data_IF_104258436337
#
_entry.id   IF_104258436337
#
_cell.length_a   1.000
_cell.length_b   1.000
_cell.length_c   1.000
_cell.angle_alpha   90.00
_cell.angle_beta   90.00
_cell.angle_gamma   90.00
#
_symmetry.space_group_name_H-M   'P 1'
#
loop_
_entity.id
_entity.type
_entity.pdbx_description
1 polymer ?
#
# COMPACT_ATOMS: atom_id res chain seq x y z
N UNK A 1 18.34 26.47 12.89
CA UNK A 1 18.84 25.88 14.11
C UNK A 1 19.53 26.86 15.40
N UNK A 2 18.89 26.77 16.64
CA UNK A 2 19.72 27.96 17.28
C UNK A 2 21.29 27.77 17.67
N UNK A 3 21.59 29.06 17.31
CA UNK A 3 23.24 29.34 16.84
C UNK A 3 23.44 28.79 18.38
N UNK A 4 23.19 29.55 19.22
CA UNK A 4 23.76 29.12 21.03
C UNK A 4 23.64 27.40 21.04
N UNK A 5 23.45 26.46 20.40
CA UNK A 5 22.80 25.27 20.49
C UNK A 5 24.14 24.64 19.65
N UNK A 6 24.23 25.45 18.14
CA UNK A 6 25.75 24.96 17.18
C UNK A 6 26.79 25.17 17.84
N UNK A 7 27.04 26.73 18.80
CA UNK A 7 28.14 26.62 19.76
C UNK A 7 28.31 26.11 20.60
N UNK A 8 27.62 25.72 21.53
CA UNK A 8 27.55 24.74 22.57
C UNK A 8 28.17 23.32 22.04
N UNK A 9 27.44 23.07 21.00
CA UNK A 9 27.29 21.18 20.61
C UNK A 9 29.11 21.26 19.81
N UNK A 10 29.60 22.77 19.40
CA UNK A 10 30.91 22.50 18.74
C UNK A 10 32.17 22.91 19.98
N UNK A 11 31.40 23.33 20.94
CA UNK A 11 32.57 23.75 22.37
C UNK A 11 32.14 22.68 22.78
N UNK A 12 31.36 21.75 23.08
CA UNK A 12 31.22 20.05 23.78
C UNK A 12 31.86 18.86 22.84
N UNK A 13 32.14 19.13 21.87
CA UNK A 13 32.64 17.74 21.01
C UNK A 13 33.65 18.28 20.07
N UNK A 14 34.10 19.98 19.76
CA UNK A 14 35.02 20.06 18.94
C UNK A 14 36.49 19.68 19.48
N UNK A 15 36.66 19.53 20.41
CA UNK A 15 38.54 19.52 21.04
C UNK A 15 39.06 18.26 20.59
N UNK A 16 37.68 16.84 21.02
CA UNK A 16 37.89 15.94 20.85
C UNK A 16 37.36 15.18 19.19
N UNK A 17 37.08 15.78 18.22
CA UNK A 17 36.60 15.86 16.84
C UNK A 17 37.88 16.52 16.62
N UNK A 18 38.45 17.22 16.60
CA UNK A 18 39.47 17.93 15.97
C UNK A 18 41.07 17.63 16.61
N UNK A 19 41.10 16.97 17.38
CA UNK A 19 42.41 15.99 17.98
C UNK A 19 42.14 14.55 16.89
N UNK A 20 40.79 14.49 16.52
CA UNK A 20 40.85 12.52 15.59
C UNK A 20 41.03 12.91 14.13
N UNK A 21 40.62 14.24 13.51
CA UNK A 21 40.81 14.72 12.81
C UNK A 21 42.62 14.98 12.32
N UNK A 22 42.96 15.99 13.23
CA UNK A 22 44.55 15.65 13.27
C UNK A 22 45.46 14.32 13.23
N UNK A 23 45.16 13.61 13.75
CA UNK A 23 46.12 11.92 14.41
C UNK A 23 45.60 11.40 13.02
N UNK A 24 44.10 11.45 12.18
CA UNK A 24 44.41 10.49 10.86
C UNK A 24 45.07 11.46 9.69
N UNK A 25 44.95 12.85 9.67
CA UNK A 25 46.33 13.12 8.49
C UNK A 25 47.19 13.11 9.03
N UNK A 26 47.92 12.57 9.70
CA UNK A 26 49.42 12.19 10.14
C UNK A 26 49.65 10.51 10.53
N UNK A 27 49.91 9.47 8.91
CA UNK A 27 49.83 8.56 9.03
C UNK A 27 49.89 7.55 10.25
N UNK A 28 50.99 7.86 11.46
CA UNK A 28 51.17 6.85 12.67
C UNK A 28 50.86 7.80 13.58
N UNK A 29 50.01 7.34 14.45
CA UNK A 29 50.16 7.77 15.76
C UNK A 29 48.57 6.71 16.53
N UNK A 30 48.90 5.87 17.35
CA UNK A 30 48.20 5.41 18.40
C UNK A 30 47.40 5.92 19.80
N UNK A 31 46.62 6.13 19.35
CA UNK A 31 45.29 6.65 20.59
C UNK A 31 46.05 6.96 22.27
N UNK A 32 45.95 7.68 22.95
CA UNK A 32 46.36 7.30 24.75
C UNK A 32 45.59 6.67 25.13
N UNK A 33 45.51 6.12 26.44
CA UNK A 33 44.32 4.96 27.12
C UNK A 33 43.55 6.29 28.26
N UNK A 34 42.68 6.59 27.45
CA UNK A 34 41.62 7.28 28.96
C UNK A 34 40.53 7.28 29.10
N UNK A 35 40.13 6.20 29.92
CA UNK A 35 38.64 5.76 30.67
C UNK A 35 37.68 6.85 30.59
N UNK A 36 36.76 7.19 29.45
CA UNK A 36 35.52 7.69 29.95
C UNK A 36 34.36 7.26 28.98
N UNK A 37 33.29 6.60 30.20
CA UNK A 37 31.93 6.58 29.17
C UNK A 37 31.28 7.44 29.19
N UNK A 38 30.75 7.55 27.98
CA UNK A 38 29.76 8.71 27.13
C UNK A 38 29.47 7.91 25.98
N UNK A 39 28.19 8.20 25.37
CA UNK A 39 27.91 7.37 23.85
C UNK A 39 28.27 8.29 22.66
N UNK A 40 29.69 8.10 22.12
CA UNK A 40 29.54 8.43 21.20
C UNK A 40 29.80 7.03 19.97
N UNK A 41 28.79 7.12 19.32
CA UNK A 41 28.77 6.70 17.89
C UNK A 41 30.19 6.68 16.97
N UNK A 42 31.08 6.13 17.62
CA UNK A 42 32.44 6.45 16.45
C UNK A 42 32.54 6.20 15.28
N UNK A 43 31.16 5.26 14.90
CA UNK A 43 30.93 4.34 13.31
C UNK A 43 30.34 6.09 12.60
N UNK A 44 29.42 6.87 13.06
CA UNK A 44 28.77 7.86 13.02
C UNK A 44 30.35 9.37 12.83
N UNK A 45 31.13 9.24 13.48
CA UNK A 45 32.09 10.15 13.40
C UNK A 45 33.30 9.85 12.51
N UNK A 46 33.53 8.91 12.11
CA UNK A 46 34.06 8.32 11.18
C UNK A 46 33.69 8.32 9.90
N UNK A 47 31.94 8.55 9.89
CA UNK A 47 31.53 8.42 8.56
C UNK A 47 31.65 9.76 8.01
N UNK A 48 30.99 10.62 9.38
CA UNK A 48 31.31 12.50 8.43
C UNK A 48 32.89 12.67 8.42
N UNK A 49 33.84 12.32 9.03
CA UNK A 49 35.18 12.60 9.11
C UNK A 49 35.35 12.11 7.45
N UNK A 50 35.19 10.91 6.87
CA UNK A 50 35.50 10.26 5.47
C UNK A 50 34.61 10.90 4.33
N UNK A 51 33.50 11.22 5.10
CA UNK A 51 32.44 12.37 3.79
C UNK A 51 32.53 13.60 3.91
N UNK A 52 34.29 14.32 4.73
CA UNK A 52 33.85 15.56 5.10
C UNK A 52 33.94 16.62 3.90
N UNK A 53 34.68 15.82 3.00
CA UNK A 53 35.06 16.38 1.37
C UNK A 53 33.56 16.77 0.69
N UNK A 54 32.81 15.29 0.68
CA UNK A 54 31.13 15.94 -0.35
C UNK A 54 30.54 16.26 1.27
N UNK A 55 30.58 16.66 2.27
CA UNK A 55 29.73 17.77 3.27
C UNK A 55 30.29 18.90 3.75
N UNK A 56 31.58 19.40 3.28
CA UNK A 56 31.91 20.26 3.35
C UNK A 56 32.93 20.79 2.13
N UNK A 57 32.16 20.54 0.31
CA UNK A 57 32.31 21.08 -1.01
C UNK A 57 32.02 22.75 -0.72
N UNK A 58 32.68 22.76 -1.48
CA UNK A 58 32.43 24.19 -1.81
C UNK A 58 31.70 24.77 -2.89
N UNK A 59 31.30 23.82 -3.88
CA UNK A 59 30.67 23.22 -4.96
C UNK A 59 30.03 22.02 -5.33
N UNK A 60 28.48 22.15 -4.97
CA UNK A 60 27.75 20.68 -4.80
C UNK A 60 27.68 19.91 -6.07
N UNK A 61 28.13 20.34 -6.84
CA UNK A 61 28.40 19.53 -8.24
C UNK A 61 29.78 18.60 -8.15
N UNK A 62 28.91 17.17 -8.15
CA UNK A 62 30.32 16.11 -8.07
C UNK A 62 30.89 15.93 -9.37
N UNK A 63 31.84 15.80 -9.42
CA UNK A 63 32.87 16.07 -10.77
C UNK A 63 32.64 14.40 -11.74
N UNK A 64 31.57 13.65 -11.06
CA UNK A 64 31.10 12.34 -11.34
C UNK A 64 30.39 12.81 -12.69
N UNK A 65 31.20 12.35 -13.96
CA UNK A 65 30.58 12.32 -15.34
C UNK A 65 29.12 11.70 -14.86
N UNK A 66 27.89 12.92 -14.84
CA UNK A 66 26.42 12.35 -14.72
C UNK A 66 26.78 11.58 -16.21
N UNK A 67 26.37 10.33 -16.22
CA UNK A 67 25.93 9.56 -17.36
C UNK A 67 24.76 10.16 -18.30
N UNK A 68 25.09 11.24 -19.16
CA UNK A 68 24.40 11.93 -20.18
C UNK A 68 23.63 11.11 -20.96
N UNK A 69 23.05 10.07 -20.36
CA UNK A 69 22.37 9.01 -21.10
C UNK A 69 20.70 9.33 -19.97
N UNK A 70 19.65 10.08 -20.43
CA UNK A 70 18.18 9.81 -19.50
C UNK A 70 17.98 11.77 -18.62
N UNK A 71 18.67 12.68 -19.49
CA UNK A 71 18.02 14.05 -19.40
C UNK A 71 17.54 14.27 -20.68
N UNK A 72 17.30 13.31 -21.96
CA UNK A 72 15.74 13.93 -22.15
C UNK A 72 14.81 13.17 -21.44
N UNK A 73 13.87 14.30 -21.32
CA UNK A 73 12.63 13.77 -20.70
C UNK A 73 12.33 12.77 -20.67
N UNK A 74 12.71 11.63 -19.96
CA UNK A 74 12.52 10.52 -20.00
C UNK A 74 10.52 10.01 -19.93
N UNK A 75 10.42 9.70 -21.48
CA UNK A 75 8.54 9.69 -20.84
C UNK A 75 8.04 9.56 -19.80
N UNK A 76 7.38 10.38 -19.34
CA UNK A 76 6.09 10.46 -18.49
C UNK A 76 6.58 9.78 -16.79
N UNK A 77 7.58 8.97 -16.36
CA UNK A 77 7.70 7.72 -15.43
C UNK A 77 8.61 8.74 -14.20
N UNK A 78 8.83 9.92 -14.10
CA UNK A 78 9.02 10.15 -12.64
C UNK A 78 8.72 12.08 -12.92
N UNK A 79 8.02 12.09 -12.03
CA UNK A 79 7.45 13.86 -11.74
C UNK A 79 8.98 14.77 -11.77
N UNK A 80 8.75 15.29 -12.44
CA UNK A 80 10.09 16.75 -12.16
C UNK A 80 9.89 17.50 -11.14
N UNK A 81 10.29 17.47 -9.98
CA UNK A 81 9.77 18.05 -9.16
C UNK A 81 10.21 19.47 -9.27
N UNK A 82 9.95 20.54 -9.47
CA UNK A 82 10.08 22.08 -9.28
C UNK A 82 10.93 22.47 -7.96
N UNK A 83 12.16 23.43 -8.06
CA UNK A 83 13.12 23.91 -6.98
C UNK A 83 12.13 23.69 -5.73
N UNK A 84 12.64 23.36 -4.78
CA UNK A 84 11.86 23.19 -3.51
C UNK A 84 12.02 24.39 -3.04
N UNK A 85 13.28 25.35 -3.03
CA UNK A 85 12.76 26.91 -2.96
C UNK A 85 11.86 27.54 -2.85
N UNK A 86 10.66 27.51 -3.80
CA UNK A 86 9.33 27.66 -4.30
C UNK A 86 8.12 27.53 -3.34
N UNK A 87 8.47 26.31 -2.22
CA UNK A 87 7.88 25.79 -1.43
C UNK A 87 8.22 26.27 0.20
N UNK A 88 9.43 27.02 -0.23
CA UNK A 88 10.22 27.28 0.96
C UNK A 88 9.94 28.73 1.51
N UNK A 89 9.80 29.35 2.39
CA UNK A 89 10.08 30.51 2.68
C UNK A 89 11.03 31.33 3.17
N UNK A 90 11.97 31.11 2.21
CA UNK A 90 13.45 31.80 1.96
C UNK A 90 13.89 32.98 1.79
N UNK A 91 14.24 33.81 2.68
CA UNK A 91 14.61 35.64 2.11
C UNK A 91 15.00 35.62 0.58
N UNK A 92 14.53 36.59 0.06
CA UNK A 92 15.34 36.74 -1.28
C UNK A 92 16.96 37.26 -1.62
N UNK A 93 17.35 37.78 -0.18
CA UNK A 93 18.54 38.15 0.42
C UNK A 93 19.57 36.47 0.49
N UNK A 94 18.92 35.60 1.18
CA UNK A 94 19.88 34.41 0.93
C UNK A 94 19.63 33.39 -0.38
N UNK A 95 18.55 33.50 -0.57
CA UNK A 95 18.33 32.92 -2.22
C UNK A 95 19.20 33.42 -3.48
N UNK A 96 19.46 35.00 -3.37
CA UNK A 96 20.44 35.88 -4.01
C UNK A 96 21.84 34.86 -3.73
N UNK A 97 21.82 34.97 -2.56
CA UNK A 97 23.39 34.60 -2.43
C UNK A 97 23.94 33.34 -2.43
N UNK A 98 22.68 32.08 -2.50
CA UNK A 98 22.75 30.65 -2.76
C UNK A 98 22.84 30.58 -4.43
N UNK A 99 22.25 31.45 -5.26
CA UNK A 99 22.61 31.34 -6.83
C UNK A 99 23.56 31.55 -6.71
N UNK A 100 24.33 33.06 -6.86
CA UNK A 100 25.71 33.56 -6.98
C UNK A 100 26.74 32.78 -6.43
N UNK A 101 26.64 31.81 -5.13
CA UNK A 101 27.53 30.56 -4.64
C UNK A 101 27.39 29.75 -6.08
N UNK A 102 26.34 29.03 -6.37
CA UNK A 102 26.41 27.98 -6.60
C UNK A 102 26.30 28.00 -8.73
N UNK A 103 26.20 29.27 -9.14
CA UNK A 103 26.20 29.51 -10.45
C UNK A 103 27.80 29.39 -11.13
N UNK A 104 27.99 28.77 -12.47
CA UNK A 104 28.93 28.01 -13.01
C UNK A 104 29.35 28.91 -14.51
N UNK A 105 30.58 28.97 -14.55
CA UNK A 105 30.29 28.91 -15.96
C UNK A 105 29.84 28.12 -16.50
N UNK A 106 29.72 28.39 -18.36
CA UNK A 106 28.74 27.12 -18.94
C UNK A 106 27.21 26.78 -18.55
N UNK A 107 26.93 27.39 -17.20
CA UNK A 107 25.15 26.72 -16.70
C UNK A 107 24.43 27.84 -18.05
N UNK A 108 23.17 27.02 -18.04
CA UNK A 108 22.35 27.91 -19.18
C UNK A 108 21.28 28.81 -17.59
N UNK A 109 21.21 29.97 -18.76
CA UNK A 109 19.93 30.52 -18.26
C UNK A 109 18.68 31.14 -18.58
N UNK A 110 17.76 31.71 -18.39
CA UNK A 110 16.97 31.75 -18.98
C UNK A 110 16.10 33.18 -18.55
N UNK A 111 16.04 34.27 -19.12
CA UNK A 111 15.24 35.34 -18.66
C UNK A 111 14.87 36.36 -20.16
N UNK A 112 14.36 37.79 -19.65
CA UNK A 112 13.24 38.33 -20.35
C UNK A 112 14.21 39.90 -20.40
N UNK A 113 14.38 40.21 -21.75
CA UNK A 113 15.63 41.40 -22.29
C UNK A 113 14.84 42.63 -21.82
N UNK A 114 15.48 43.35 -20.68
CA UNK A 114 14.71 44.41 -20.03
C UNK A 114 15.28 45.57 -20.51
N UNK A 115 16.39 45.55 -21.33
CA UNK A 115 17.02 47.01 -21.98
C UNK A 115 18.01 46.35 -23.06
N UNK A 116 17.86 47.36 -24.13
CA UNK A 116 18.64 46.93 -26.01
C UNK A 116 19.51 48.48 -25.40
N UNK A 117 20.49 48.30 -26.00
CA UNK A 117 22.09 49.29 -25.97
C UNK A 117 23.04 48.68 -26.73
N UNK A 118 23.57 50.52 -27.67
CA UNK A 118 24.97 49.98 -28.55
C UNK A 118 25.94 48.91 -28.17
N UNK A 119 26.08 48.94 -26.26
CA UNK A 119 26.70 47.34 -26.32
C UNK A 119 26.42 46.14 -26.02
N UNK A 120 25.08 46.38 -26.32
CA UNK A 120 24.65 45.09 -25.76
C UNK A 120 23.34 44.88 -25.05
N UNK A 121 22.89 43.74 -24.31
CA UNK A 121 21.40 44.05 -24.33
C UNK A 121 21.42 43.44 -22.53
N UNK A 122 20.42 43.87 -21.61
CA UNK A 122 20.47 43.53 -20.14
C UNK A 122 19.40 42.87 -20.28
N UNK A 123 19.39 41.25 -19.81
CA UNK A 123 18.26 40.34 -19.32
C UNK A 123 18.21 40.21 -17.79
N UNK A 124 16.56 40.10 -17.75
CA UNK A 124 16.15 39.87 -16.05
C UNK A 124 15.94 38.25 -16.43
N UNK A 125 17.01 37.71 -15.29
CA UNK A 125 16.77 36.32 -14.83
C UNK A 125 15.50 35.36 -14.43
N UNK A 126 14.53 34.74 -15.14
CA UNK A 126 13.42 34.17 -14.56
C UNK A 126 13.82 32.91 -14.13
N UNK A 127 14.15 31.95 -14.70
CA UNK A 127 14.74 30.42 -14.87
C UNK A 127 15.97 30.15 -14.92
N UNK A 128 16.62 28.94 -14.48
CA UNK A 128 17.67 28.20 -14.52
C UNK A 128 17.24 27.11 -15.80
N UNK A 129 17.99 26.78 -17.06
CA UNK A 129 17.76 26.10 -17.94
C UNK A 129 18.92 24.61 -18.03
N UNK A 130 20.12 24.78 -17.42
CA UNK A 130 20.81 23.95 -16.82
C UNK A 130 21.03 23.96 -15.20
N UNK A 131 22.04 23.01 -15.32
CA UNK A 131 23.18 23.00 -13.94
C UNK A 131 21.59 22.34 -12.46
N UNK A 132 22.17 23.30 -11.47
CA UNK A 132 21.57 23.19 -10.31
C UNK A 132 20.16 24.42 -10.41
N UNK A 133 18.70 23.47 -10.39
CA UNK A 133 17.42 24.28 -10.79
C UNK A 133 17.38 25.26 -9.21
N UNK A 134 17.10 26.67 -9.77
CA UNK A 134 16.53 27.20 -8.30
C UNK A 134 15.27 28.22 -8.83
N UNK A 135 14.71 28.82 -8.02
CA UNK A 135 13.61 29.79 -8.16
C UNK A 135 14.51 30.84 -7.93
N UNK A 136 14.93 31.61 -9.08
CA UNK A 136 15.29 33.08 -9.38
C UNK A 136 14.07 34.15 -10.13
N UNK A 137 12.94 34.15 -10.16
CA UNK A 137 12.04 34.67 -10.70
C UNK A 137 11.56 36.15 -10.00
N UNK A 138 11.80 36.06 -8.61
CA UNK A 138 11.59 37.17 -7.93
C UNK A 138 13.26 37.65 -7.05
N UNK A 139 14.00 37.54 -7.92
CA UNK A 139 15.11 37.90 -7.34
C UNK A 139 15.92 38.83 -8.14
N UNK A 140 14.93 39.69 -9.50
CA UNK A 140 15.80 40.62 -10.01
C UNK A 140 16.77 40.79 -10.84
N UNK A 141 17.57 39.79 -10.86
CA UNK A 141 19.18 39.80 -10.93
C UNK A 141 19.23 40.10 -12.60
N UNK A 142 19.49 40.83 -12.77
CA UNK A 142 20.30 41.75 -14.08
C UNK A 142 21.50 41.00 -14.49
N UNK A 143 21.48 40.24 -15.62
CA UNK A 143 22.69 40.32 -16.70
C UNK A 143 23.30 40.68 -17.50
N UNK A 144 24.14 40.89 -18.51
CA UNK A 144 24.72 41.15 -19.67
C UNK A 144 25.15 40.35 -20.22
N UNK A 145 24.38 40.74 -21.62
CA UNK A 145 24.51 40.28 -22.95
C UNK A 145 25.42 41.32 -23.78
N UNK A 146 26.64 40.88 -23.93
CA UNK A 146 28.02 41.78 -25.12
C UNK A 146 27.51 41.82 -26.39
N UNK A 147 27.50 42.49 -27.35
CA UNK A 147 26.92 42.62 -28.72
C UNK A 147 27.76 41.42 -29.11
N UNK A 148 29.21 41.25 -28.66
CA UNK A 148 30.03 40.49 -29.33
C UNK A 148 29.68 39.13 -28.86
N UNK A 149 28.91 38.60 -27.40
CA UNK A 149 28.46 38.05 -27.62
C UNK A 149 27.42 37.19 -28.05
N UNK A 150 26.73 37.87 -29.22
CA UNK A 150 25.62 37.53 -29.70
C UNK A 150 25.76 37.35 -31.28
N UNK A 151 25.46 36.13 -31.72
CA UNK A 151 25.67 35.86 -32.96
C UNK A 151 24.87 36.36 -33.83
N UNK A 152 25.94 36.87 -35.12
CA UNK A 152 24.96 37.54 -36.51
C UNK A 152 24.46 36.84 -36.97
N UNK A 153 23.26 36.87 -37.61
CA UNK A 153 22.56 36.06 -38.65
C UNK A 153 22.35 36.46 -39.91
N UNK A 154 23.08 37.82 -40.24
CA UNK A 154 23.26 38.21 -41.24
C UNK A 154 24.65 39.07 -41.91
N UNK A 155 25.71 38.32 -43.20
CA UNK A 155 26.72 38.86 -43.01
C UNK A 155 26.75 40.92 -43.12
N UNK A 156 26.24 41.59 -42.80
CA UNK A 156 26.19 43.19 -42.35
C UNK A 156 25.24 43.52 -41.86
N UNK A 157 24.43 42.88 -41.21
CA UNK A 157 23.44 43.42 -40.39
C UNK A 157 23.40 43.80 -38.94
N UNK A 158 23.10 44.71 -38.22
CA UNK A 158 22.95 44.85 -36.62
C UNK A 158 22.28 43.42 -35.54
N UNK A 159 23.86 42.91 -35.28
CA UNK A 159 23.21 41.32 -34.44
C UNK A 159 22.37 42.05 -33.59
N UNK A 160 22.21 43.05 -32.58
CA UNK A 160 20.67 43.15 -32.08
C UNK A 160 19.50 43.99 -32.60
N UNK A 161 19.51 43.83 -33.93
CA UNK A 161 18.09 44.09 -34.42
C UNK A 161 17.06 43.09 -34.73
N UNK A 162 17.32 42.13 -34.25
CA UNK A 162 16.36 40.79 -34.27
C UNK A 162 15.94 40.69 -32.69
N UNK A 163 16.39 41.25 -31.80
CA UNK A 163 16.17 41.07 -30.10
C UNK A 163 15.10 42.29 -29.94
N UNK A 164 13.96 42.13 -29.43
CA UNK A 164 13.14 43.39 -28.85
C UNK A 164 13.38 43.05 -27.18
N UNK A 165 12.87 44.14 -26.59
CA UNK A 165 12.63 44.16 -25.38
C UNK A 165 11.24 43.41 -25.13
N UNK A 166 11.28 42.74 -24.07
CA UNK A 166 10.74 41.26 -22.86
C UNK A 166 10.84 40.01 -23.96
N UNK A 167 11.98 40.22 -25.40
CA UNK A 167 11.45 39.01 -25.62
C UNK A 167 12.60 37.47 -24.39
N UNK A 168 11.55 36.58 -24.40
CA UNK A 168 12.57 36.01 -23.92
C UNK A 168 13.50 34.82 -24.27
N UNK A 169 14.64 35.09 -23.50
CA UNK A 169 16.24 34.22 -23.96
C UNK A 169 16.86 33.06 -23.39
N UNK A 170 17.20 32.09 -24.16
CA UNK A 170 18.17 31.25 -23.24
C UNK A 170 19.36 31.41 -23.79
N UNK A 171 20.55 31.62 -22.87
CA UNK A 171 21.87 31.86 -22.69
C UNK A 171 22.58 31.19 -22.02
N UNK A 172 24.11 31.13 -22.34
CA UNK A 172 25.18 30.45 -21.55
C UNK A 172 25.75 31.43 -20.74
N UNK A 173 26.12 31.38 -19.21
CA UNK A 173 26.89 32.09 -18.20
C UNK A 173 28.64 32.24 -18.66
N UNK A 174 28.69 33.35 -19.20
CA UNK A 174 30.17 33.13 -19.99
C UNK A 174 31.10 33.89 -18.88
N UNK A 175 30.35 34.70 -17.99
CA UNK A 175 31.19 34.91 -16.52
C UNK A 175 30.76 35.69 -15.50
N UNK A 176 31.22 35.35 -14.41
CA UNK A 176 30.62 35.68 -13.23
C UNK A 176 31.68 36.42 -12.18
N UNK A 177 31.01 37.62 -11.62
CA UNK A 177 31.51 38.37 -10.94
C UNK A 177 30.59 38.14 -9.61
N UNK A 178 31.35 37.93 -8.32
CA UNK A 178 30.75 37.17 -7.30
C UNK A 178 30.37 38.18 -6.26
N UNK A 179 31.85 38.95 -6.56
CA UNK A 179 31.91 40.20 -5.28
C UNK A 179 30.74 41.12 -5.47
N UNK A 180 30.22 41.77 -6.88
CA UNK A 180 29.92 42.66 -7.19
C UNK A 180 28.20 42.01 -7.88
N UNK A 181 27.89 40.92 -7.90
CA UNK A 181 26.77 40.50 -8.02
C UNK A 181 26.28 40.29 -9.59
N UNK A 182 27.75 40.11 -10.64
CA UNK A 182 27.32 40.63 -11.85
C UNK A 182 27.55 39.34 -12.94
N UNK A 183 26.48 39.14 -13.74
CA UNK A 183 26.98 38.40 -14.63
C UNK A 183 27.27 38.82 -16.27
N UNK A 184 27.55 37.97 -16.95
CA UNK A 184 28.28 38.12 -18.14
C UNK A 184 27.26 36.71 -19.21
N UNK A 185 26.82 36.96 -20.03
CA UNK A 185 25.65 35.85 -21.11
C UNK A 185 26.39 35.94 -22.10
N UNK A 186 26.76 35.16 -23.13
CA UNK A 186 26.99 34.61 -24.37
C UNK A 186 25.48 33.85 -24.97
N UNK A 187 25.53 34.02 -26.02
CA UNK A 187 24.69 32.74 -27.38
C UNK A 187 25.41 32.03 -27.73
N UNK A 188 26.74 32.21 -27.85
CA UNK A 188 27.61 31.31 -28.57
C UNK A 188 27.55 30.01 -28.10
N UNK A 189 27.66 29.26 -28.74
CA UNK A 189 27.57 27.60 -28.48
C UNK A 189 29.09 27.11 -27.80
N UNK A 190 29.96 27.82 -28.18
CA UNK A 190 31.37 27.68 -27.26
C UNK A 190 31.49 27.78 -26.19
N UNK A 191 30.55 28.54 -25.57
CA UNK A 191 30.26 28.84 -23.72
C UNK A 191 29.87 27.36 -23.21
N UNK A 192 29.45 27.03 -23.97
CA UNK A 192 28.32 25.92 -23.35
C UNK A 192 29.59 24.79 -23.29
N UNK A 193 28.89 23.62 -22.02
CA UNK A 193 30.10 22.30 -21.92
C UNK A 193 29.30 21.53 -23.41
N UNK A 194 30.87 20.55 -23.55
CA UNK A 194 30.79 19.66 -24.57
C UNK A 194 29.60 18.52 -24.80
N UNK A 195 29.15 18.22 -23.63
CA UNK A 195 27.86 17.30 -22.88
C UNK A 195 26.50 18.31 -23.65
N UNK A 196 26.55 19.79 -23.40
CA UNK A 196 25.21 20.63 -24.07
C UNK A 196 25.05 20.92 -24.93
N UNK A 197 26.35 20.87 -26.30
CA UNK A 197 26.19 21.26 -27.11
C UNK A 197 24.99 21.41 -28.32
N UNK A 198 23.38 20.75 -27.87
CA UNK A 198 22.41 20.37 -28.10
C UNK A 198 21.48 21.64 -28.01
N UNK A 199 22.03 22.48 -26.96
CA UNK A 199 20.82 23.27 -26.25
C UNK A 199 20.89 24.17 -27.21
N UNK A 200 19.38 24.99 -27.52
CA UNK A 200 19.10 25.85 -28.30
C UNK A 200 19.76 27.58 -27.78
N UNK A 201 20.54 28.23 -27.99
CA UNK A 201 20.87 29.67 -27.42
C UNK A 201 19.75 30.12 -28.27
N UNK A 202 19.33 31.22 -27.98
CA UNK A 202 18.50 33.12 -28.12
C UNK A 202 16.93 32.56 -28.02
N UNK A 203 16.60 33.31 -28.84
CA UNK A 203 15.12 33.79 -28.69
C UNK A 203 14.36 32.54 -28.10
N UNK A 204 13.27 32.42 -27.29
CA UNK A 204 12.63 30.88 -27.13
C UNK A 204 11.58 31.14 -27.15
N UNK A 205 10.75 30.17 -26.86
CA UNK A 205 9.08 30.15 -26.78
C UNK A 205 8.69 30.07 -25.59
N UNK A 206 7.01 30.27 -25.05
CA UNK A 206 6.80 29.87 -23.63
C UNK A 206 6.95 28.45 -24.06
N UNK A 207 6.52 27.48 -24.82
CA UNK A 207 6.82 25.87 -24.57
C UNK A 207 8.17 25.67 -23.87
N UNK A 208 9.00 26.43 -24.56
CA UNK A 208 10.59 26.10 -24.39
C UNK A 208 10.94 26.10 -22.93
N UNK A 209 10.11 27.17 -22.16
CA UNK A 209 10.34 27.46 -20.72
C UNK A 209 10.38 25.94 -19.76
N UNK A 210 10.65 25.69 -18.62
CA UNK A 210 10.50 24.74 -17.66
C UNK A 210 9.57 25.13 -17.03
N UNK A 211 8.85 23.13 -16.91
CA UNK A 211 7.86 22.56 -16.72
C UNK A 211 7.31 23.71 -15.34
N UNK A 212 8.22 24.05 -14.23
CA UNK A 212 8.12 24.69 -13.05
C UNK A 212 7.91 25.74 -13.08
N UNK A 213 8.21 26.43 -14.60
CA UNK A 213 8.04 28.12 -14.02
C UNK A 213 6.61 28.54 -14.27
N UNK A 214 5.74 27.67 -14.96
CA UNK A 214 4.07 27.96 -15.36
C UNK A 214 3.23 27.17 -14.15
N UNK A 215 3.52 26.51 -13.21
CA UNK A 215 3.15 25.94 -12.22
C UNK A 215 3.50 26.80 -10.92
N UNK A 216 3.01 27.58 -10.79
CA UNK A 216 3.17 27.65 -8.81
C UNK A 216 1.69 27.80 -8.42
N UNK A 217 1.87 26.47 -7.50
CA UNK A 217 0.73 26.00 -6.52
C UNK A 217 1.25 25.36 -5.37
N UNK A 218 0.92 25.32 -4.39
CA UNK A 218 1.13 24.30 -3.16
C UNK A 218 1.45 22.69 -3.78
N UNK A 219 2.75 22.63 -2.92
CA UNK A 219 3.78 21.05 -2.96
C UNK A 219 2.59 20.24 -2.93
N UNK A 220 1.42 19.89 -2.91
CA UNK A 220 0.90 19.00 -2.75
C UNK A 220 -0.09 18.78 -4.01
N UNK A 221 -0.66 19.75 -4.78
CA UNK A 221 -0.86 20.45 -5.77
C UNK A 221 0.11 20.17 -6.99
N UNK A 222 1.31 20.39 -7.17
CA UNK A 222 2.40 20.44 -8.20
C UNK A 222 2.75 18.63 -8.04
N UNK A 223 2.53 18.04 -7.13
CA UNK A 223 2.77 16.72 -7.22
C UNK A 223 1.79 15.90 -7.75
N UNK A 224 0.67 16.42 -7.31
CA UNK A 224 -0.89 15.57 -7.95
C UNK A 224 -1.33 15.60 -9.09
N UNK A 225 -0.92 17.24 -10.02
CA UNK A 225 -0.61 17.43 -11.48
C UNK A 225 0.24 16.84 -12.25
N UNK A 226 1.16 16.37 -11.72
CA UNK A 226 2.29 15.58 -11.92
C UNK A 226 1.82 13.96 -12.78
N UNK A 227 1.72 14.12 -14.16
CA UNK A 227 1.51 12.71 -15.09
C UNK A 227 1.77 11.46 -14.41
N UNK A 228 3.24 11.64 -14.22
CA UNK A 228 3.91 10.66 -13.24
C UNK A 228 3.59 10.61 -12.49
N UNK A 229 3.37 11.23 -10.98
CA UNK A 229 3.16 11.00 -9.63
C UNK A 229 1.63 10.18 -9.92
N UNK A 230 1.32 10.25 -10.39
CA UNK A 230 -0.24 9.44 -10.86
C UNK A 230 0.15 7.69 -11.56
N UNK A 231 1.13 7.52 -12.14
CA UNK A 231 1.64 6.46 -12.79
C UNK A 231 1.89 5.24 -12.40
N UNK A 232 1.26 3.66 -11.95
CA UNK A 232 1.53 3.05 -10.91
C UNK A 232 2.65 2.53 -11.02
N UNK A 233 3.89 2.74 -12.02
CA UNK A 233 4.48 2.08 -13.00
C UNK A 233 6.18 2.93 -12.33
N UNK A 234 5.96 3.94 -11.80
CA UNK A 234 6.66 5.20 -11.46
C UNK A 234 7.35 3.71 -10.20
N UNK A 235 6.72 3.41 -9.35
CA UNK A 235 7.15 2.60 -8.00
C UNK A 235 8.33 1.84 -8.58
N UNK A 236 7.82 0.60 -9.38
CA UNK A 236 8.82 -0.43 -10.29
C UNK A 236 10.28 0.52 -11.27
N UNK A 237 9.89 1.95 -11.52
CA UNK A 237 10.86 1.89 -11.86
C UNK A 237 12.03 2.45 -10.97
N UNK A 238 11.19 3.67 -10.20
CA UNK A 238 12.50 4.08 -8.68
C UNK A 238 12.95 2.89 -8.40
N UNK A 239 12.27 1.85 -8.09
CA UNK A 239 12.84 0.62 -7.33
C UNK A 239 14.52 0.38 -8.04
N UNK A 240 14.48 0.47 -9.63
CA UNK A 240 15.11 0.05 -10.49
C UNK A 240 16.42 1.12 -10.80
N UNK A 241 16.00 2.73 -10.31
CA UNK A 241 17.16 3.65 -10.20
C UNK A 241 17.48 3.34 -9.11
N UNK A 242 16.96 2.84 -7.70
CA UNK A 242 17.73 2.89 -6.68
C UNK A 242 18.31 1.45 -6.15
N UNK A 243 18.48 0.55 -7.42
CA UNK A 243 18.90 -0.97 -7.00
C UNK A 243 18.30 -1.42 -5.94
N UNK A 244 16.78 -1.23 -5.73
CA UNK A 244 16.23 -1.78 -4.91
C UNK A 244 15.14 -3.05 -5.53
N UNK A 245 15.54 -4.39 -5.18
CA UNK A 245 14.82 -5.85 -5.69
C UNK A 245 13.39 -5.84 -4.66
N UNK A 246 12.52 -5.98 -5.30
CA UNK A 246 10.77 -6.54 -4.36
C UNK A 246 11.31 -7.91 -4.27
N UNK A 247 12.13 -8.57 -4.99
CA UNK A 247 12.21 -10.23 -4.50
C UNK A 247 13.40 -10.06 -3.44
N UNK A 248 14.47 -9.41 -3.77
CA UNK A 248 15.61 -8.97 -2.59
C UNK A 248 15.63 -7.93 -2.29
N UNK A 249 14.76 -7.21 -1.01
CA UNK A 249 15.21 -6.51 -0.67
C UNK A 249 16.39 -6.04 0.49
N UNK A 250 17.26 -4.77 0.08
CA UNK A 250 18.58 -4.97 0.95
C UNK A 250 18.52 -5.02 2.43
N UNK A 251 17.08 -4.48 2.66
CA UNK A 251 16.54 -4.43 4.43
C UNK A 251 16.67 -6.22 4.91
N UNK A 252 17.11 -5.64 6.02
CA UNK A 252 17.23 -7.35 7.50
C UNK A 252 15.84 -6.49 7.78
N UNK A 253 14.88 -5.47 7.32
CA UNK A 253 13.21 -5.73 7.76
C UNK A 253 12.42 -6.80 7.20
N UNK A 254 11.85 -8.01 8.16
CA UNK A 254 11.07 -8.82 8.25
C UNK A 254 9.68 -8.55 7.35
N UNK A 255 9.75 -7.38 7.35
CA UNK A 255 8.40 -6.83 6.73
C UNK A 255 8.33 -7.40 5.09
N UNK A 256 9.10 -6.94 4.99
CA UNK A 256 9.70 -6.59 3.32
C UNK A 256 9.85 -7.80 2.29
N UNK A 257 10.33 -8.81 2.93
CA UNK A 257 10.69 -10.31 2.62
C UNK A 257 9.46 -11.15 2.28
N UNK A 258 8.84 -11.25 1.64
CA UNK A 258 7.84 -11.79 1.54
C UNK A 258 8.51 -13.62 0.92
N UNK A 259 9.33 -13.96 0.65
CA UNK A 259 9.56 -15.04 0.65
C UNK A 259 10.18 -15.69 2.10
N UNK A 260 10.36 -15.29 2.56
CA UNK A 260 10.21 -15.45 4.17
C UNK A 260 9.26 -16.11 5.17
N UNK A 261 8.16 -15.84 4.89
CA UNK A 261 6.69 -15.76 5.49
C UNK A 261 6.63 -17.13 4.97
N UNK A 262 5.89 -18.15 6.30
CA UNK A 262 5.22 -19.17 6.14
C UNK A 262 4.04 -18.97 5.74
N UNK A 263 3.19 -19.76 4.93
CA UNK A 263 1.92 -19.85 4.60
C UNK A 263 0.72 -19.39 5.85
N UNK A 264 1.19 -19.45 7.24
CA UNK A 264 0.54 -19.73 8.24
C UNK A 264 0.80 -18.30 9.05
N UNK A 265 1.75 -17.79 8.32
CA UNK A 265 2.01 -16.27 9.02
C UNK A 265 1.00 -15.45 8.30
N UNK A 266 0.78 -15.57 7.65
CA UNK A 266 -0.34 -14.62 6.60
C UNK A 266 -1.53 -14.81 7.09
N UNK A 267 -2.09 -13.09 7.11
CA UNK A 267 -3.19 -12.47 7.80
C UNK A 267 -4.79 -13.30 7.63
N UNK A 268 -4.65 -13.99 5.99
CA UNK A 268 -5.78 -14.88 5.92
C UNK A 268 -5.68 -16.29 6.62
N UNK A 269 -4.92 -16.90 7.06
CA UNK A 269 -4.48 -18.22 7.90
C UNK A 269 -5.01 -17.80 9.29
N UNK A 270 -3.85 -16.63 9.76
CA UNK A 270 -4.19 -16.20 11.19
C UNK A 270 -6.07 -15.89 11.36
N UNK A 271 -6.44 -15.20 10.81
CA UNK A 271 -7.84 -14.91 11.38
C UNK A 271 -8.68 -15.90 11.23
N UNK A 272 -8.42 -16.94 9.90
CA UNK A 272 -8.67 -18.33 10.24
C UNK A 272 -8.97 -19.16 11.68
N UNK A 273 -7.60 -19.35 11.99
CA UNK A 273 -7.30 -19.60 13.10
C UNK A 273 -7.88 -18.77 14.47
N UNK A 274 -7.67 -17.28 14.13
CA UNK A 274 -8.66 -16.74 15.53
C UNK A 274 -10.12 -17.29 15.39
N UNK A 275 -10.53 -16.55 14.06
CA UNK A 275 -12.05 -16.97 13.91
C UNK A 275 -12.85 -18.53 14.87
N UNK A 276 -11.87 -19.17 14.75
CA UNK A 276 -12.23 -21.02 14.63
C UNK A 276 -12.12 -20.76 16.22
N UNK A 277 -10.62 -19.97 17.13
CA UNK A 277 -10.47 -20.14 18.34
C UNK A 277 -11.69 -19.39 19.02
N UNK A 278 -12.05 -18.18 18.73
CA UNK A 278 -13.22 -17.27 19.05
C UNK A 278 -14.69 -18.08 19.08
N UNK A 279 -15.29 -18.98 17.94
CA UNK A 279 -16.54 -19.38 17.85
C UNK A 279 -16.05 -20.83 18.78
N UNK A 280 -15.04 -21.70 18.96
CA UNK A 280 -15.17 -22.13 20.07
C UNK A 280 -15.11 -21.81 21.46
N UNK A 281 -14.48 -20.93 21.75
CA UNK A 281 -14.77 -20.27 22.96
C UNK A 281 -16.16 -19.65 23.69
N UNK A 282 -17.01 -19.81 22.65
CA UNK A 282 -18.64 -19.18 22.48
C UNK A 282 -19.11 -20.53 22.83
N UNK A 283 -18.83 -21.14 21.94
CA UNK A 283 -19.19 -22.62 22.30
C UNK A 283 -19.18 -23.47 24.14
N UNK A 284 -17.92 -23.13 24.30
CA UNK A 284 -17.70 -23.58 25.21
C UNK A 284 -18.82 -22.86 26.58
N UNK A 285 -18.74 -21.48 26.13
CA UNK A 285 -19.78 -20.60 26.94
C UNK A 285 -21.39 -21.14 27.25
N UNK A 286 -21.85 -21.44 25.99
CA UNK A 286 -23.14 -21.99 25.53
C UNK A 286 -23.27 -23.09 26.67
N UNK A 287 -22.31 -23.94 26.47
CA UNK A 287 -22.31 -25.21 26.94
C UNK A 287 -22.65 -25.03 28.35
N UNK A 288 -21.90 -24.35 29.53
CA UNK A 288 -21.87 -23.68 30.37
C UNK A 288 -22.91 -23.35 30.80
N UNK A 289 -23.67 -22.21 30.08
CA UNK A 289 -24.94 -21.88 30.32
C UNK A 289 -26.47 -22.72 30.22
N UNK A 290 -25.93 -23.68 28.98
CA UNK A 290 -27.08 -24.93 29.24
C UNK A 290 -26.94 -26.18 30.14
N UNK A 291 -25.81 -25.89 30.86
CA UNK A 291 -25.84 -26.84 31.69
C UNK A 291 -26.52 -26.16 33.18
N UNK A 292 -26.39 -25.16 33.50
CA UNK A 292 -27.18 -24.31 34.59
C UNK A 292 -28.93 -23.86 34.13
N UNK A 293 -29.33 -24.46 33.29
CA UNK A 293 -30.83 -24.14 32.77
C UNK A 293 -30.72 -23.27 32.27
N UNK A 294 -29.90 -22.17 31.57
CA UNK A 294 -29.88 -20.93 31.24
C UNK A 294 -30.17 -21.06 29.42
N UNK A 295 -31.14 -21.45 28.69
CA UNK A 295 -31.13 -22.06 27.53
C UNK A 295 -31.34 -20.93 26.83
N UNK A 296 -31.46 -19.58 26.97
CA UNK A 296 -31.47 -18.27 26.26
C UNK A 296 -30.67 -18.19 26.08
N UNK A 297 -29.55 -17.72 27.01
CA UNK A 297 -28.19 -17.31 27.15
C UNK A 297 -26.98 -18.56 25.79
N UNK A 298 -27.68 -19.52 25.81
CA UNK A 298 -27.04 -20.69 25.99
C UNK A 298 -27.04 -20.84 24.18
N UNK A 299 -28.42 -20.47 23.45
CA UNK A 299 -28.61 -20.22 22.29
C UNK A 299 -27.84 -18.74 21.61
N UNK A 300 -27.50 -17.82 22.35
CA UNK A 300 -26.90 -16.37 21.75
C UNK A 300 -25.95 -16.60 21.69
N UNK A 301 -24.89 -17.32 22.63
CA UNK A 301 -23.60 -18.58 22.48
C UNK A 301 -23.55 -19.20 21.49
N UNK A 302 -24.11 -19.59 21.08
CA UNK A 302 -24.04 -20.68 19.61
C UNK A 302 -24.46 -19.67 18.79
N UNK A 303 -25.59 -18.95 18.83
CA UNK A 303 -25.54 -17.80 16.92
C UNK A 303 -24.28 -17.45 17.10
N UNK A 304 -23.54 -16.81 17.93
CA UNK A 304 -22.41 -16.34 17.78
C UNK A 304 -21.23 -16.57 17.35
N UNK A 305 -21.12 -17.62 17.71
CA UNK A 305 -19.96 -18.75 17.80
C UNK A 305 -20.56 -19.45 16.14
N UNK A 306 -21.79 -19.56 15.64
CA UNK A 306 -21.90 -19.53 14.10
C UNK A 306 -21.49 -18.15 13.27
N UNK A 307 -21.85 -16.93 13.65
CA UNK A 307 -21.69 -15.80 13.24
C UNK A 307 -20.23 -15.51 12.92
N UNK A 308 -19.27 -16.02 13.79
CA UNK A 308 -18.25 -15.99 13.48
C UNK A 308 -17.14 -17.07 12.54
N UNK A 309 -17.74 -18.67 12.77
CA UNK A 309 -17.31 -19.42 12.46
C UNK A 309 -18.96 -20.02 11.43
N UNK A 310 -19.10 -20.29 10.39
CA UNK A 310 -20.28 -20.26 9.77
C UNK A 310 -20.62 -22.38 10.22
N UNK A 311 -18.83 -22.25 9.37
CA UNK A 311 -18.92 -24.27 9.75
C UNK A 311 -18.57 -24.74 10.50
N UNK A 312 -18.33 -24.05 12.06
CA UNK A 312 -18.15 -24.95 13.18
C UNK A 312 -19.54 -26.11 13.91
N UNK A 313 -18.44 -27.35 13.38
CA UNK A 313 -19.20 -28.35 13.64
C UNK A 313 -19.67 -29.03 15.21
N UNK A 314 -18.73 -28.17 16.17
CA UNK A 314 -19.29 -28.30 17.55
C UNK A 314 -20.49 -27.48 18.11
N UNK A 315 -20.50 -26.18 17.26
CA UNK A 315 -21.59 -25.15 17.46
C UNK A 315 -22.81 -25.34 17.22
N UNK A 316 -23.02 -26.24 15.96
CA UNK A 316 -23.91 -26.33 14.73
C UNK A 316 -24.25 -27.54 16.07
N UNK A 317 -24.09 -28.85 15.81
CA UNK A 317 -24.49 -29.49 17.16
C UNK A 317 -24.97 -29.50 18.60
N UNK A 318 -24.47 -28.41 19.54
CA UNK A 318 -24.85 -27.67 20.41
C UNK A 318 -25.89 -27.35 20.30
N UNK A 319 -26.03 -26.39 18.90
CA UNK A 319 -27.50 -25.56 19.18
C UNK A 319 -28.62 -26.48 18.02
N UNK A 320 -27.88 -27.67 17.29
CA UNK A 320 -28.92 -28.62 17.20
C UNK A 320 -29.47 -29.47 18.48
N UNK A 321 -28.67 -29.58 19.37
CA UNK A 321 -29.59 -30.26 21.15
C UNK A 321 -30.15 -29.36 21.25
N UNK A 322 -29.72 -28.14 21.45
CA UNK A 322 -30.54 -27.00 22.38
C UNK A 322 -32.30 -26.84 21.43
N UNK A 323 -32.10 -27.24 19.93
CA UNK A 323 -33.17 -27.45 19.30
C UNK A 323 -34.18 -28.25 19.54
N UNK A 324 -33.49 -29.44 19.50
CA UNK A 324 -34.00 -30.60 19.95
C UNK A 324 -34.85 -30.84 21.31
N UNK A 325 -34.35 -30.21 22.03
CA UNK A 325 -34.95 -30.40 23.89
C UNK A 325 -35.98 -29.34 23.98
N UNK A 326 -36.34 -28.22 22.86
CA UNK A 326 -37.20 -27.19 22.87
C UNK A 326 -38.23 -27.85 22.28
N UNK A 327 -37.80 -29.22 21.63
CA UNK A 327 -39.46 -29.53 20.05
C UNK A 327 -39.12 -29.44 19.29
N UNK A 328 -38.30 -28.10 18.80
CA UNK A 328 -37.89 -27.68 17.44
C UNK A 328 -37.20 -28.62 16.35
N UNK A 329 -37.72 -29.57 16.45
CA UNK A 329 -36.97 -30.72 15.82
C UNK A 329 -36.38 -30.50 14.08
N UNK A 330 -37.14 -30.28 13.46
CA UNK A 330 -36.75 -29.67 12.36
C UNK A 330 -35.58 -28.87 11.84
N UNK A 331 -35.49 -27.77 12.86
CA UNK A 331 -33.80 -27.27 12.84
C UNK A 331 -33.32 -27.89 13.58
N UNK A 332 -33.24 -28.59 14.15
CA UNK A 332 -32.30 -29.66 15.08
C UNK A 332 -31.82 -30.32 13.91
N UNK A 333 -32.70 -30.92 13.38
CA UNK A 333 -32.12 -32.14 12.05
C UNK A 333 -31.31 -31.12 11.22
N UNK A 334 -31.45 -30.15 10.54
CA UNK A 334 -30.97 -29.16 10.06
C UNK A 334 -29.09 -28.82 10.33
N UNK A 335 -29.42 -28.27 11.82
CA UNK A 335 -27.97 -28.48 12.22
C UNK A 335 -27.43 -29.52 12.32
N UNK A 336 -28.15 -30.59 12.30
CA UNK A 336 -26.62 -31.65 12.75
C UNK A 336 -26.69 -32.25 11.03
N UNK A 337 -27.39 -32.05 10.05
CA UNK A 337 -27.05 -32.25 8.60
C UNK A 337 -26.12 -31.54 7.85
N UNK A 338 -26.05 -30.56 8.66
CA UNK A 338 -25.17 -29.59 8.18
C UNK A 338 -23.31 -29.78 9.05
N UNK A 339 -23.90 -30.20 10.39
CA UNK A 339 -22.77 -30.53 11.03
C UNK A 339 -22.14 -32.14 10.29
N UNK A 340 -23.13 -32.62 9.72
CA UNK A 340 -22.12 -34.23 9.54
C UNK A 340 -21.74 -33.79 7.91
N UNK A 341 -22.03 -32.90 6.98
CA UNK A 341 -21.43 -32.30 6.00
C UNK A 341 -20.23 -32.18 6.12
N UNK A 342 -19.88 -31.42 7.30
CA UNK A 342 -18.70 -30.55 7.39
C UNK A 342 -17.53 -31.69 7.79
N UNK A 343 -18.53 -32.56 8.83
CA UNK A 343 -17.25 -33.74 9.66
C UNK A 343 -18.14 -35.24 10.10
N UNK A 344 -18.26 -35.76 8.71
CA UNK A 344 -18.87 -37.56 8.80
C UNK A 344 -18.92 -38.73 9.64
N UNK A 345 -17.45 -38.26 10.30
CA UNK A 345 -17.38 -38.82 11.36
C UNK A 345 -17.93 -38.62 13.04
N UNK A 346 -18.68 -37.16 12.93
CA UNK A 346 -18.94 -36.93 14.17
C UNK A 346 -20.16 -37.74 14.64
N UNK A 347 -19.93 -38.37 16.11
CA UNK A 347 -20.20 -39.42 16.60
C UNK A 347 -21.43 -38.84 17.16
N UNK A 348 -21.11 -37.24 18.37
CA UNK A 348 -22.13 -37.03 18.79
C UNK A 348 -23.45 -36.34 17.59
N UNK A 349 -23.16 -35.68 16.71
CA UNK A 349 -24.03 -35.24 15.69
C UNK A 349 -25.01 -36.43 14.87
N UNK A 350 -24.28 -37.64 14.79
CA UNK A 350 -25.01 -38.69 14.12
C UNK A 350 -25.80 -39.31 15.05
N UNK A 351 -25.74 -39.27 16.25
CA UNK A 351 -26.75 -39.99 17.53
C UNK A 351 -27.79 -39.23 17.50
N UNK A 352 -27.36 -37.65 17.48
CA UNK A 352 -28.80 -37.08 17.84
C UNK A 352 -29.34 -36.68 16.87
N UNK A 353 -28.69 -36.86 15.10
CA UNK A 353 -29.63 -36.78 14.06
C UNK A 353 -30.45 -38.05 14.45
N UNK A 354 -30.14 -39.02 14.73
CA UNK A 354 -30.69 -40.44 14.58
C UNK A 354 -32.14 -40.50 15.57
N UNK A 355 -31.90 -39.43 16.86
CA UNK A 355 -32.87 -39.82 18.08
C UNK A 355 -33.75 -38.37 17.14
N UNK A 356 -33.32 -37.45 16.91
CA UNK A 356 -34.61 -36.67 16.33
C UNK A 356 -35.30 -37.19 15.23
N UNK A 357 -34.76 -37.71 14.25
CA UNK A 357 -35.62 -38.23 13.38
C UNK A 357 -36.51 -38.76 14.03
N UNK A 358 -36.04 -39.71 14.57
CA UNK A 358 -37.66 -40.48 15.08
C UNK A 358 -38.30 -40.67 16.27
N UNK A 359 -37.91 -39.40 16.87
CA UNK A 359 -38.66 -38.45 17.57
C UNK A 359 -39.74 -37.31 16.76
N UNK A 360 -39.39 -37.02 15.69
CA UNK A 360 -39.86 -36.61 14.39
C UNK A 360 -40.64 -37.41 13.41
N UNK A 361 -40.35 -38.77 13.69
CA UNK A 361 -40.99 -39.45 12.96
C UNK A 361 -42.16 -39.93 13.69
N UNK A 362 -42.36 -40.11 14.93
CA UNK A 362 -43.05 -40.54 15.62
C UNK A 362 -44.33 -38.94 15.99
N UNK A 363 -44.25 -37.69 16.18
CA UNK A 363 -44.74 -36.92 15.83
C UNK A 363 -45.60 -36.40 14.65
N UNK A 364 -45.06 -37.60 13.17
CA UNK A 364 -45.96 -37.35 12.35
C UNK A 364 -46.66 -38.51 11.90
N UNK A 365 -46.52 -39.90 12.98
CA UNK A 365 -47.26 -40.82 13.01
C UNK A 365 -48.73 -40.31 13.96
N UNK A 366 -48.77 -39.46 14.95
CA UNK A 366 -49.61 -38.95 15.91
C UNK A 366 -50.26 -37.92 14.84
N UNK A 367 -50.05 -37.39 13.60
CA UNK A 367 -50.04 -36.61 12.94
C UNK A 367 -51.25 -37.49 11.28
N UNK A 368 -50.67 -38.48 11.71
CA UNK A 368 -51.46 -39.49 10.65
C UNK A 368 -51.07 -39.43 9.47
N UNK A 369 -49.38 -38.92 9.21
CA UNK A 369 -48.60 -38.77 7.85
C UNK A 369 -47.65 -39.80 8.07
N UNK A 370 -48.38 -41.12 7.67
CA UNK A 370 -47.42 -42.40 8.02
C UNK A 370 -47.15 -42.41 7.09
N UNK A 371 -46.43 -42.05 5.69
CA UNK A 371 -45.39 -41.55 4.68
C UNK A 371 -44.56 -41.22 5.23
N UNK A 372 -44.93 -40.31 5.82
CA UNK A 372 -43.25 -39.07 6.19
C UNK A 372 -42.90 -39.51 7.71
N UNK A 373 -43.54 -40.41 8.18
CA UNK A 373 -42.52 -41.22 9.64
C UNK A 373 -42.36 -42.24 8.61
N UNK A 374 -42.55 -42.83 7.98
CA UNK A 374 -41.63 -44.02 7.50
C UNK A 374 -40.16 -43.40 6.69
N UNK A 375 -40.59 -42.27 5.90
CA UNK A 375 -39.36 -41.68 5.56
C UNK A 375 -38.09 -41.17 6.24
N UNK A 376 -38.51 -40.60 7.71
CA UNK A 376 -37.62 -40.38 8.41
C UNK A 376 -37.02 -41.83 9.42
N UNK A 377 -37.87 -42.68 9.92
CA UNK A 377 -37.36 -44.03 10.47
C UNK A 377 -36.15 -44.55 9.36
N UNK A 378 -36.75 -44.57 8.03
CA UNK A 378 -35.75 -45.31 7.22
C UNK A 378 -34.53 -44.14 7.10
N UNK A 379 -34.35 -42.81 7.25
CA UNK A 379 -33.26 -41.97 6.92
C UNK A 379 -32.49 -42.44 7.96
N UNK A 380 -33.03 -42.59 9.22
CA UNK A 380 -31.90 -43.03 10.43
C UNK A 380 -31.54 -43.96 10.89
N UNK A 381 -32.37 -45.19 9.62
CA UNK A 381 -31.38 -46.31 9.37
C UNK A 381 -29.94 -46.57 8.51
N UNK A 382 -30.48 -45.19 7.62
CA UNK A 382 -29.45 -44.81 6.54
C UNK A 382 -28.10 -44.45 7.58
N UNK A 383 -28.48 -43.55 8.04
CA UNK A 383 -27.41 -43.02 8.75
C UNK A 383 -26.58 -44.14 9.65
N UNK A 384 -27.44 -44.53 10.68
CA UNK A 384 -27.00 -45.48 11.72
C UNK A 384 -27.73 -46.85 11.54
N UNK A 385 -27.27 -47.89 10.68
CA UNK A 385 -28.34 -49.11 10.85
C UNK A 385 -28.09 -49.78 11.93
N UNK A 386 -27.46 -49.70 13.05
CA UNK A 386 -27.56 -50.39 14.47
C UNK A 386 -28.47 -49.63 15.49
N UNK A 387 -29.24 -48.81 14.51
CA UNK A 387 -30.04 -47.60 15.56
C UNK A 387 -31.52 -48.46 16.02
N UNK A 388 -31.44 -49.22 17.14
CA UNK A 388 -32.64 -49.77 17.60
C UNK A 388 -33.72 -49.27 17.57
N UNK A 389 -34.27 -48.36 18.11
CA UNK A 389 -35.35 -47.66 18.39
C UNK A 389 -35.84 -47.35 16.66
N UNK A 390 -35.15 -46.66 15.75
CA UNK A 390 -35.77 -46.43 14.60
C UNK A 390 -36.18 -48.16 13.68
N UNK A 391 -35.67 -48.98 13.95
CA UNK A 391 -35.80 -50.43 13.25
C UNK A 391 -36.90 -51.01 14.07
N UNK A 392 -37.22 -50.74 15.07
CA UNK A 392 -38.44 -51.00 15.98
C UNK A 392 -40.08 -49.97 15.74
N UNK A 393 -39.25 -49.14 15.95
CA UNK A 393 -40.92 -47.98 15.30
C UNK A 393 -41.04 -48.24 13.75
N UNK A 394 -40.07 -48.32 12.32
CA UNK A 394 -40.19 -48.56 11.47
C UNK A 394 -41.11 -50.32 11.03
N UNK A 395 -40.61 -51.48 11.86
CA UNK A 395 -41.25 -52.22 12.17
C UNK A 395 -43.01 -52.20 12.59
N UNK A 396 -43.19 -51.01 13.94
CA UNK A 396 -44.22 -51.56 14.62
C UNK A 396 -45.32 -50.50 13.21
N UNK A 397 -44.57 -49.64 12.35
CA UNK A 397 -45.68 -48.69 11.30
C UNK A 397 -45.88 -49.57 10.12
N UNK A 398 -44.96 -50.59 10.14
CA UNK A 398 -45.26 -51.54 8.76
C UNK A 398 -46.39 -52.80 9.14
N UNK A 399 -46.09 -52.77 10.40
CA UNK A 399 -47.16 -53.83 11.14
C UNK A 399 -48.91 -53.00 11.19
N UNK A 400 -48.71 -51.71 11.79
CA UNK A 400 -49.65 -51.11 11.61
C UNK A 400 -50.61 -51.26 10.06
N UNK A 401 -50.14 -50.42 9.14
CA UNK A 401 -50.63 -50.84 7.36
C UNK A 401 -50.75 -51.46 7.84
N UNK A 402 -49.99 -52.81 7.30
CA UNK A 402 -50.82 -54.09 6.76
C UNK A 402 -51.96 -54.76 7.45
N UNK A 403 -51.79 -54.55 8.62
CA UNK A 403 -53.30 -54.99 9.61
C UNK A 403 -54.62 -53.50 8.82
N UNK A 404 -54.07 -52.83 8.58
CA UNK A 404 -55.02 -51.53 8.53
C UNK A 404 -55.76 -52.11 6.95
N UNK A 405 -54.78 -52.44 6.39
CA UNK A 405 -55.13 -52.95 4.82
C UNK A 405 -55.57 -53.97 4.46
N UNK A 406 -55.77 -54.70 5.24
CA UNK A 406 -56.35 -56.68 5.66
C UNK A 406 -57.90 -56.30 6.00
N UNK A 407 -57.53 -55.34 7.10
CA UNK A 407 -59.36 -54.84 7.52
C UNK A 407 -60.06 -53.89 6.42
N UNK A 408 -59.69 -52.96 5.66
CA UNK A 408 -59.99 -52.72 4.37
C UNK A 408 -60.15 -53.52 3.13
N UNK A 409 -59.07 -54.53 2.85
CA UNK A 409 -59.85 -55.75 2.44
C UNK A 409 -61.07 -56.53 2.43
N UNK A 410 -60.76 -56.63 3.61
CA UNK A 410 -61.91 -57.22 4.30
C UNK A 410 -63.29 -57.24 3.96
N UNK A 411 -63.33 -55.46 4.54
CA UNK A 411 -64.78 -54.34 4.63
C UNK A 411 -65.27 -54.45 2.87
N UNK A 412 -63.76 -54.64 1.93
CA UNK A 412 -64.28 -54.30 0.55
C UNK A 412 -65.59 -55.62 0.02
N UNK A 413 -64.82 -57.30 0.75
CA UNK A 413 -65.23 -58.21 0.28
C UNK A 413 -66.56 -58.54 1.13
N UNK A 414 -66.86 -57.96 2.32
CA UNK A 414 -67.93 -57.64 2.87
C UNK A 414 -69.25 -57.36 1.98
N UNK A 415 -68.65 -55.74 1.48
CA UNK A 415 -69.54 -55.08 0.88
C UNK A 415 -69.55 -55.98 -0.55
N UNK A 416 -69.07 -56.17 -0.96
CA UNK A 416 -69.27 -57.30 -2.39
C UNK A 416 -70.02 -58.35 -2.38
N UNK A 417 -70.06 -58.94 -1.07
CA UNK A 417 -70.77 -59.91 -1.03
C UNK A 417 -72.51 -59.58 -0.43
N UNK A 418 -72.32 -58.23 0.12
CA UNK A 418 -73.67 -57.54 0.56
C UNK A 418 -74.84 -57.25 -0.59
N UNK A 419 -73.72 -56.64 -1.42
CA UNK A 419 -74.03 -56.38 -3.21
C UNK A 419 -74.71 -57.76 -3.98
N UNK A 420 -73.47 -58.46 -3.77
CA UNK A 420 -74.35 -60.17 -4.43
C UNK A 420 -75.70 -60.34 -4.05
N UNK A 421 -75.84 -60.34 -2.95
CA UNK A 421 -77.06 -61.20 -1.95
C UNK A 421 -77.93 -60.28 -2.45
N UNK A 422 -77.79 -58.94 -2.50
CA UNK A 422 -79.41 -57.93 -3.10
C UNK A 422 -79.54 -57.86 -4.65
N UNK A 423 -78.73 -58.88 -5.47
CA UNK A 423 -78.95 -58.72 -6.43
C UNK A 423 -79.88 -60.11 -7.22
N UNK A 424 -79.70 -61.06 -5.62
CA UNK A 424 -79.88 -62.84 -6.38
C UNK A 424 -81.09 -62.57 -5.61
N UNK A 425 -82.08 -61.57 -4.89
CA UNK A 425 -83.43 -61.58 -4.06
C UNK A 425 -84.40 -60.84 -4.57
N UNK A 426 -84.66 -60.50 -6.26
CA UNK A 426 -85.21 -60.04 -6.36
C UNK A 426 -86.07 -60.89 -7.39
#
# INVERSE_FOLDING_TARGET
MDKDLVRQSLSYHGPTLLSLLRCEQHEHAAPPPGKERNVNNVEIQHFIARKADLLFSLSWKSNTPENADSLEPSQGYSAVMPPLEQFMDVPNEEKKELFFRDVERGDVVIGKISSIRDFGFFVVLLAMGSGILRDITTLEINALCPVRDVPSQSSHGDPLSYYQIGDPIQAAVKDIDRYHEKLTLSLHKSALPTHMSSVKLGVITTDDMPDYYNNVNNYEAALRQSLAFSNPSTVESLLGKLGLSESNPPSLIRGLQRENFSDQDFAASLRKKQSSSWALKCVKLGVDYFKVGRHVDAMNEYNKALEIDAQNVEALVARGALYATKGSLNKAIHDFEVALENCPTHRNARKYLCQTLVERGGQLEEEDKLLNAESYYSKALTIDKTFTEAEEALNKLRLCKQSALRLRSSNISLREQSRANSRFGK
#
